data_IF_060075963724
#
_entry.id   IF_060075963724
#
_cell.length_a   1.000
_cell.length_b   1.000
_cell.length_c   1.000
_cell.angle_alpha   90.00
_cell.angle_beta   90.00
_cell.angle_gamma   90.00
#
_symmetry.space_group_name_H-M   'P 1'
#
loop_
_entity.id
_entity.type
_entity.pdbx_description
1 polymer ?
#
# COMPACT_ATOMS: atom_id res chain seq x y z
N UNK A 1 3.05 1.35 17.96
CA UNK A 1 2.85 -0.30 18.02
C UNK A 1 3.78 -0.86 17.11
N UNK A 2 4.21 -1.77 18.19
CA UNK A 2 5.93 -2.39 17.79
C UNK A 2 6.10 -3.72 17.53
N UNK A 3 5.05 -4.50 17.12
CA UNK A 3 5.85 -5.50 17.21
C UNK A 3 4.63 -6.57 15.89
N UNK A 4 5.30 -7.25 15.02
CA UNK A 4 4.42 -7.89 13.96
C UNK A 4 3.52 -8.82 14.78
N UNK A 5 2.63 -8.75 13.90
CA UNK A 5 1.07 -9.46 14.35
C UNK A 5 1.72 -11.11 14.12
N UNK A 6 1.08 -11.60 15.13
CA UNK A 6 0.90 -13.19 15.34
C UNK A 6 0.49 -13.62 14.09
N UNK A 7 0.48 -15.21 13.73
CA UNK A 7 -0.19 -15.21 12.99
C UNK A 7 -1.93 -16.23 13.25
N UNK A 8 -2.09 -16.42 14.55
CA UNK A 8 -3.54 -16.04 15.11
C UNK A 8 -4.21 -14.79 14.79
N UNK A 9 -3.52 -13.31 14.62
CA UNK A 9 -4.21 -12.13 14.41
C UNK A 9 -4.91 -11.42 13.59
N UNK A 10 -4.61 -12.81 12.46
CA UNK A 10 -4.87 -12.11 11.10
C UNK A 10 -5.46 -13.17 9.87
N UNK A 11 -5.81 -13.51 9.02
CA UNK A 11 -6.82 -14.29 8.38
C UNK A 11 -5.12 -14.67 7.70
N UNK A 12 -5.32 -16.49 7.64
CA UNK A 12 -4.28 -16.79 6.69
C UNK A 12 -3.59 -16.35 5.07
N UNK A 13 -4.56 -16.12 4.50
CA UNK A 13 -4.21 -15.44 3.04
C UNK A 13 -3.53 -14.20 3.31
N UNK A 14 -3.37 -13.49 4.47
CA UNK A 14 -2.54 -12.23 4.73
C UNK A 14 -1.44 -12.98 4.77
N UNK A 15 -1.26 -13.63 5.49
CA UNK A 15 0.57 -14.08 5.99
C UNK A 15 1.72 -13.61 4.92
N UNK A 16 1.41 -14.12 3.68
CA UNK A 16 2.36 -13.39 2.62
C UNK A 16 2.26 -12.00 2.68
N UNK A 17 1.53 -11.59 2.53
CA UNK A 17 2.22 -9.76 2.36
C UNK A 17 2.70 -9.31 3.80
N UNK A 18 2.49 -10.33 5.00
CA UNK A 18 2.92 -9.73 6.55
C UNK A 18 4.29 -9.78 6.59
N UNK A 19 4.47 -11.09 5.68
CA UNK A 19 6.18 -11.61 5.41
C UNK A 19 6.85 -10.36 5.13
N UNK A 20 6.30 -9.66 3.97
CA UNK A 20 7.02 -8.66 2.81
C UNK A 20 7.60 -7.48 3.49
N UNK A 21 6.65 -7.45 4.53
CA UNK A 21 7.16 -6.26 5.46
C UNK A 21 8.16 -6.35 6.63
N UNK A 22 9.62 -5.77 6.47
CA UNK A 22 10.95 -5.73 7.12
C UNK A 22 10.79 -5.68 8.65
N UNK A 23 11.45 -6.18 9.24
CA UNK A 23 11.43 -5.79 10.77
C UNK A 23 11.40 -4.61 11.07
N UNK A 24 11.56 -3.73 12.14
CA UNK A 24 11.17 -2.41 12.03
C UNK A 24 10.54 -1.87 12.99
N UNK A 25 10.20 -0.65 13.46
CA UNK A 25 9.25 0.66 13.18
C UNK A 25 8.66 0.43 12.00
N UNK A 26 7.17 0.22 12.11
CA UNK A 26 6.12 0.28 11.07
C UNK A 26 5.75 1.77 10.71
N UNK A 27 6.28 3.03 11.73
CA UNK A 27 5.65 4.32 11.41
C UNK A 27 6.76 4.65 10.34
N UNK A 28 7.96 4.26 10.85
CA UNK A 28 8.93 4.63 9.93
C UNK A 28 9.61 3.76 8.73
N UNK A 29 8.99 2.97 8.59
CA UNK A 29 9.10 1.77 7.84
C UNK A 29 8.15 2.27 6.37
N UNK A 30 6.44 2.78 6.59
CA UNK A 30 5.76 3.74 6.09
C UNK A 30 6.42 4.83 5.27
N UNK A 31 7.14 5.56 6.46
CA UNK A 31 7.46 6.68 5.88
C UNK A 31 8.56 7.08 4.90
N UNK A 32 9.33 5.56 5.02
CA UNK A 32 10.41 5.66 3.65
C UNK A 32 9.49 5.30 2.53
N UNK A 33 8.78 4.31 2.87
CA UNK A 33 8.00 3.71 1.44
C UNK A 33 7.19 4.92 0.69
N UNK A 34 6.91 5.74 1.48
CA UNK A 34 6.42 6.93 0.92
C UNK A 34 7.85 7.97 -0.22
N UNK A 35 8.29 7.42 0.46
CA UNK A 35 9.82 8.68 -0.10
C UNK A 35 10.13 7.79 -1.55
N UNK A 36 10.16 6.29 -1.16
CA UNK A 36 10.97 5.41 -2.45
C UNK A 36 9.84 5.95 -3.20
N UNK A 37 8.57 5.47 -3.12
CA UNK A 37 7.56 5.40 -3.91
C UNK A 37 7.21 7.07 -4.76
N UNK A 38 7.30 7.86 -3.96
CA UNK A 38 7.68 9.11 -4.67
C UNK A 38 8.90 9.10 -5.45
N UNK A 39 9.85 9.05 -5.25
CA UNK A 39 11.14 9.15 -5.82
C UNK A 39 11.07 7.95 -7.15
N UNK A 40 10.28 6.70 -6.97
CA UNK A 40 10.35 6.28 -8.26
C UNK A 40 9.35 6.57 -9.33
N UNK A 41 8.19 7.41 -8.64
CA UNK A 41 7.36 7.92 -9.64
C UNK A 41 8.04 9.31 -10.31
N UNK A 42 8.67 10.42 -9.54
CA UNK A 42 9.00 11.56 -9.89
C UNK A 42 9.20 11.62 -11.58
N UNK A 43 9.47 10.85 -12.01
CA UNK A 43 10.28 11.37 -13.02
C UNK A 43 10.14 10.57 -14.23
N UNK A 44 8.61 10.16 -14.17
CA UNK A 44 7.86 9.80 -15.21
C UNK A 44 6.69 10.86 -15.56
N UNK A 45 7.05 10.91 -16.84
CA UNK A 45 6.38 11.66 -17.92
C UNK A 45 4.86 11.85 -18.66
N UNK A 46 4.37 12.34 -18.57
CA UNK A 46 2.84 12.55 -18.56
C UNK A 46 2.30 11.23 -19.33
N UNK A 47 3.11 11.33 -20.50
CA UNK A 47 2.93 10.02 -21.77
C UNK A 47 3.33 9.19 -21.41
N UNK A 48 4.50 8.63 -20.25
CA UNK A 48 5.04 7.29 -19.97
C UNK A 48 3.71 7.04 -18.87
N UNK A 49 2.96 8.15 -17.83
CA UNK A 49 2.08 7.80 -17.06
C UNK A 49 0.47 7.17 -17.52
N UNK A 50 0.73 7.02 -19.30
CA UNK A 50 -0.70 6.76 -19.96
C UNK A 50 -0.31 5.44 -20.40
N UNK A 51 1.14 4.85 -20.70
CA UNK A 51 1.81 3.46 -21.44
C UNK A 51 0.68 2.79 -20.98
N UNK A 52 0.64 1.87 -22.01
CA UNK A 52 -0.44 -0.05 -21.52
C UNK A 52 0.87 -1.17 -21.85
N UNK A 53 1.46 -1.73 -21.42
CA UNK A 53 2.05 -2.81 -22.07
C UNK A 53 1.14 -4.18 -22.97
N UNK A 54 -0.32 -3.82 -22.81
CA UNK A 54 -1.27 -4.70 -23.59
C UNK A 54 -2.53 -3.97 -23.66
N UNK A 55 -3.23 -4.41 -24.48
CA UNK A 55 -4.59 -4.24 -24.31
C UNK A 55 -5.60 -4.50 -23.24
N UNK A 56 -6.52 -3.65 -22.49
CA UNK A 56 -6.82 -3.61 -21.12
C UNK A 56 -6.12 -4.50 -20.02
N UNK A 57 -4.92 -3.72 -20.30
CA UNK A 57 -4.19 -3.57 -19.03
C UNK A 57 -4.51 -2.28 -18.36
N UNK A 58 -4.01 -1.57 -17.44
CA UNK A 58 -3.95 -0.84 -16.79
C UNK A 58 -2.77 0.16 -17.20
N UNK A 59 -2.51 1.41 -17.01
CA UNK A 59 -2.03 2.12 -17.41
C UNK A 59 -0.96 2.57 -15.87
N UNK A 60 0.01 2.74 -15.72
CA UNK A 60 1.03 3.16 -14.56
C UNK A 60 0.21 4.35 -13.54
N UNK A 61 -0.63 5.47 -14.39
CA UNK A 61 -1.47 5.94 -13.34
C UNK A 61 -2.89 5.17 -12.88
N UNK A 62 -3.24 4.39 -13.70
CA UNK A 62 -4.19 3.62 -12.98
C UNK A 62 -3.77 2.63 -12.08
N UNK A 63 -2.60 2.02 -12.51
CA UNK A 63 -2.05 1.19 -11.12
C UNK A 63 -1.97 1.89 -10.04
N UNK A 64 -1.29 3.57 -9.79
CA UNK A 64 -0.91 4.13 -8.52
C UNK A 64 -2.60 4.67 -8.56
N UNK A 65 -3.52 5.10 -9.26
CA UNK A 65 -4.70 5.10 -8.80
C UNK A 65 -5.37 4.27 -7.69
N UNK A 66 -5.52 2.53 -8.49
CA UNK A 66 -5.86 2.06 -7.24
C UNK A 66 -5.36 1.85 -6.11
N UNK A 67 -3.86 1.79 -5.51
CA UNK A 67 -2.88 1.61 -4.56
C UNK A 67 -3.31 2.66 -4.22
N UNK A 68 -3.51 4.25 -4.56
CA UNK A 68 -3.76 4.97 -3.24
C UNK A 68 -5.46 5.36 -2.67
N UNK A 69 -6.47 4.79 -3.76
CA UNK A 69 -7.69 3.81 -3.34
C UNK A 69 -7.44 3.05 -2.29
N UNK A 70 -6.98 2.12 -2.41
CA UNK A 70 -6.72 1.43 -1.52
C UNK A 70 -5.62 1.92 -0.47
N UNK A 71 -5.43 2.51 -0.11
CA UNK A 71 -4.84 3.30 1.21
C UNK A 71 -5.99 3.64 1.86
N UNK A 72 -6.52 4.92 1.45
CA UNK A 72 -7.87 5.65 1.68
C UNK A 72 -8.71 4.53 2.06
N UNK A 73 -8.83 3.58 2.05
CA UNK A 73 -9.80 2.87 2.33
C UNK A 73 -9.37 2.07 3.62
N UNK A 74 -8.26 1.54 3.49
CA UNK A 74 -7.51 1.01 4.97
C UNK A 74 -7.42 1.82 5.71
N UNK A 75 -7.24 3.00 5.41
CA UNK A 75 -6.63 3.96 6.56
C UNK A 75 -8.80 4.31 7.10
N UNK A 76 -9.64 4.56 6.46
CA UNK A 76 -10.94 4.76 6.88
C UNK A 76 -11.27 3.72 7.89
N UNK A 77 -10.81 2.41 7.31
CA UNK A 77 -11.24 0.97 8.07
C UNK A 77 -10.60 0.98 9.39
N UNK A 78 -8.99 1.25 9.66
CA UNK A 78 -8.54 1.71 10.72
C UNK A 78 -8.91 2.45 11.68
N UNK A 79 -9.59 3.70 11.10
CA UNK A 79 -10.35 4.87 12.16
C UNK A 79 -11.55 4.30 12.51
N UNK A 80 -12.41 3.13 11.64
CA UNK A 80 -13.64 3.16 11.94
C UNK A 80 -13.18 1.83 13.07
N UNK A 81 -12.37 1.04 13.19
CA UNK A 81 -12.15 -0.07 14.00
C UNK A 81 -11.63 0.81 15.46
N UNK A 82 -10.56 1.70 15.24
CA UNK A 82 -10.26 2.36 16.75
C UNK A 82 -11.44 3.09 17.46
N UNK A 83 -12.63 3.30 16.77
CA UNK A 83 -13.45 4.17 17.02
C UNK A 83 -14.58 2.86 17.34
N UNK A 84 -14.02 1.97 17.19
CA UNK A 84 -15.39 0.86 17.75
C UNK A 84 -16.87 1.16 16.76
N UNK A 85 -16.56 1.69 15.50
CA UNK A 85 -18.09 1.43 14.45
C UNK A 85 -17.96 0.24 13.86
N UNK A 86 -19.57 -0.46 14.12
CA UNK A 86 -19.68 -1.35 13.38
C UNK A 86 -20.42 -1.52 12.26
#
# INVERSE_FOLDING_TARGET
>A
MQKRPGTNEYNPYYSMYIKLVPDGDIIHILEQQMKETNLLLKDISDSEGHFRYAPNKWSIKEVIGHIADTERIMAYRLLSIARGET
#
